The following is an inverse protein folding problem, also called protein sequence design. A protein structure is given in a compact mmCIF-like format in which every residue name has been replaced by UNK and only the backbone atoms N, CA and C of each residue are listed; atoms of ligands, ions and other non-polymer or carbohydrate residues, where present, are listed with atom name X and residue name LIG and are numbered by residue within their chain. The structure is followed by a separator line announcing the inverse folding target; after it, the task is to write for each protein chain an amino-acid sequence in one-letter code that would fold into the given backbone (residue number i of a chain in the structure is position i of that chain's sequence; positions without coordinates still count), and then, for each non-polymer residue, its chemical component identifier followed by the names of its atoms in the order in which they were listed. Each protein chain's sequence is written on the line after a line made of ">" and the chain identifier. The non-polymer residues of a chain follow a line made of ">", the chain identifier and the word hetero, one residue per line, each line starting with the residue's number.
data_IF_941103889446
#
_entry.id   IF_941103889446
#
_cell.length_a   1.000
_cell.length_b   1.000
_cell.length_c   1.000
_cell.angle_alpha   90.00
_cell.angle_beta   90.00
_cell.angle_gamma   90.00
#
_symmetry.space_group_name_H-M   'P 1'
#
loop_
_entity.id
_entity.type
_entity.pdbx_description
1 polymer ?
#
# COMPACT_ATOMS: atom_id res chain seq x y z
N UNK A 1 -5.03 -32.43 15.60
CA UNK A 1 -6.59 -31.54 14.86
C UNK A 1 -6.51 -31.11 13.10
N UNK A 2 -5.36 -30.37 12.74
CA UNK A 2 -5.25 -30.03 11.09
C UNK A 2 -5.44 -31.24 10.03
N UNK A 3 -5.05 -32.05 10.60
CA UNK A 3 -4.54 -33.39 9.71
C UNK A 3 -6.18 -33.79 9.88
N UNK A 4 -6.91 -34.26 10.80
CA UNK A 4 -8.13 -34.46 10.71
C UNK A 4 -9.60 -34.00 9.71
N UNK A 5 -9.06 -32.42 9.84
CA UNK A 5 -9.90 -31.35 9.02
C UNK A 5 -9.25 -31.58 7.07
N UNK A 6 -8.02 -31.76 7.09
CA UNK A 6 -7.75 -31.80 5.52
C UNK A 6 -8.43 -33.14 5.09
N UNK A 7 -8.36 -34.12 5.74
CA UNK A 7 -9.23 -35.79 5.18
C UNK A 7 -10.32 -35.55 4.88
N UNK A 8 -11.49 -34.89 5.92
CA UNK A 8 -12.79 -34.92 5.98
C UNK A 8 -13.00 -33.88 4.77
N UNK A 9 -11.97 -32.90 4.29
CA UNK A 9 -12.59 -31.71 3.57
C UNK A 9 -12.19 -32.86 1.83
N UNK A 10 -11.02 -33.46 1.54
CA UNK A 10 -10.68 -34.54 0.59
C UNK A 10 -11.62 -35.44 0.45
N UNK A 11 -11.92 -36.13 1.06
CA UNK A 11 -13.30 -36.93 1.34
C UNK A 11 -14.37 -36.48 0.74
N UNK A 12 -14.97 -35.33 0.95
CA UNK A 12 -16.23 -34.60 0.60
C UNK A 12 -15.55 -34.24 -0.39
N UNK A 13 -14.41 -33.81 -1.08
CA UNK A 13 -14.40 -33.42 -2.59
C UNK A 13 -15.05 -34.94 -3.57
N UNK A 14 -14.55 -36.21 -3.25
CA UNK A 14 -14.60 -37.16 -4.02
C UNK A 14 -16.11 -37.55 -3.94
N UNK A 15 -17.29 -36.98 -3.01
CA UNK A 15 -18.12 -37.78 -2.87
C UNK A 15 -19.13 -37.16 -3.22
N UNK A 16 -19.02 -35.73 -3.53
CA UNK A 16 -20.20 -35.17 -3.83
C UNK A 16 -19.89 -34.14 -5.58
N UNK A 17 -20.81 -33.99 -6.24
CA UNK A 17 -21.16 -33.47 -7.31
C UNK A 17 -21.43 -31.74 -6.20
N UNK A 18 -20.29 -31.15 -5.76
CA UNK A 18 -21.07 -30.13 -4.74
C UNK A 18 -21.78 -28.78 -5.40
N UNK A 19 -22.94 -28.61 -5.20
CA UNK A 19 -23.59 -27.87 -6.01
C UNK A 19 -22.58 -26.59 -6.08
N UNK A 20 -22.48 -25.86 -7.79
CA UNK A 20 -21.12 -24.56 -7.48
C UNK A 20 -21.54 -23.24 -6.57
N UNK A 21 -22.72 -23.40 -5.78
CA UNK A 21 -23.13 -22.85 -4.70
C UNK A 21 -22.37 -22.94 -3.71
N UNK A 22 -22.28 -24.02 -3.00
CA UNK A 22 -21.20 -24.26 -1.57
C UNK A 22 -20.27 -23.79 -2.06
N UNK A 23 -19.41 -24.17 -2.93
CA UNK A 23 -18.17 -24.02 -3.35
C UNK A 23 -17.63 -22.40 -3.31
N UNK A 24 -18.48 -21.44 -4.10
CA UNK A 24 -19.08 -19.93 -3.74
C UNK A 24 -18.79 -19.60 -2.74
N UNK A 25 -19.57 -20.54 -1.89
CA UNK A 25 -19.70 -19.70 -0.20
C UNK A 25 -18.21 -20.17 0.34
N UNK A 26 -17.88 -21.20 -0.01
CA UNK A 26 -16.50 -21.90 0.78
C UNK A 26 -15.28 -20.76 0.09
N UNK A 27 -15.38 -20.30 -0.94
CA UNK A 27 -13.92 -19.71 -1.45
C UNK A 27 -14.22 -18.20 -1.04
N UNK A 28 -15.58 -17.46 -1.17
CA UNK A 28 -15.59 -16.17 -0.65
C UNK A 28 -15.73 -16.01 0.98
N UNK A 29 -15.43 -16.71 2.06
CA UNK A 29 -15.44 -17.05 3.18
C UNK A 29 -13.87 -17.47 3.44
N UNK A 30 -12.94 -18.19 2.24
CA UNK A 30 -11.74 -17.91 2.37
C UNK A 30 -11.01 -16.95 1.73
N UNK A 31 -11.26 -15.78 1.26
CA UNK A 31 -10.95 -14.94 0.73
C UNK A 31 -11.21 -13.60 1.88
N UNK A 32 -12.39 -14.23 2.50
CA UNK A 32 -12.77 -12.71 3.88
C UNK A 32 -11.57 -13.07 4.74
N UNK A 33 -11.48 -14.64 4.78
CA UNK A 33 -10.19 -14.94 5.89
C UNK A 33 -8.76 -14.49 5.69
N UNK A 34 -8.80 -14.04 4.38
CA UNK A 34 -7.34 -14.06 3.69
C UNK A 34 -7.39 -11.99 3.70
N UNK A 35 -7.75 -11.42 3.60
CA UNK A 35 -8.35 -10.06 3.78
C UNK A 35 -8.36 -9.95 4.90
N UNK A 36 -8.39 -10.62 6.33
CA UNK A 36 -8.32 -10.17 7.38
C UNK A 36 -7.04 -10.20 8.20
N UNK A 37 -6.46 -11.05 7.54
CA UNK A 37 -4.84 -11.55 7.71
C UNK A 37 -4.23 -10.07 7.30
N UNK A 38 -4.40 -9.76 6.10
CA UNK A 38 -3.91 -8.31 5.55
C UNK A 38 -4.29 -7.56 6.12
N UNK A 39 -5.38 -7.38 7.13
CA UNK A 39 -5.84 -6.19 7.72
C UNK A 39 -4.61 -6.14 9.33
N UNK A 40 -4.98 -7.47 9.77
CA UNK A 40 -3.97 -7.62 10.83
C UNK A 40 -2.28 -7.33 10.79
N UNK A 41 -2.03 -7.34 9.53
CA UNK A 41 -0.74 -7.49 9.33
C UNK A 41 -0.14 -5.89 9.21
N UNK A 42 -1.18 -5.35 8.35
CA UNK A 42 -1.15 -3.60 8.08
C UNK A 42 -1.15 -3.15 9.11
N UNK A 43 -2.05 -3.55 10.47
CA UNK A 43 -2.35 -2.51 11.77
C UNK A 43 -1.30 -3.21 12.72
N UNK A 44 -0.63 -3.98 12.53
CA UNK A 44 0.42 -4.46 13.38
C UNK A 44 1.47 -4.61 13.19
N UNK A 45 2.07 -4.57 12.08
CA UNK A 45 3.40 -4.26 11.55
C UNK A 45 3.87 -3.12 10.86
N UNK A 46 2.52 -2.41 10.59
CA UNK A 46 3.30 -0.75 9.98
C UNK A 46 3.70 -0.10 10.77
N UNK A 47 4.71 0.78 10.34
CA UNK A 47 5.81 1.58 10.99
C UNK A 47 5.99 3.00 10.21
N UNK A 48 5.93 4.30 11.11
CA UNK A 48 6.64 5.49 10.49
C UNK A 48 7.52 6.23 11.08
N UNK A 49 8.58 6.08 10.32
CA UNK A 49 9.43 7.32 10.81
C UNK A 49 9.62 9.18 10.35
N UNK A 50 10.63 9.65 11.02
CA UNK A 50 10.48 11.32 10.53
C UNK A 50 11.56 11.51 10.24
N UNK A 51 11.79 12.20 9.17
CA UNK A 51 13.82 12.07 8.73
C UNK A 51 13.64 13.55 8.26
N UNK A 52 14.55 14.76 9.21
CA UNK A 52 15.09 16.05 8.69
C UNK A 52 16.20 15.45 7.58
N UNK A 53 15.53 15.85 5.77
CA UNK A 53 17.13 15.70 5.33
C UNK A 53 17.39 17.17 4.38
N UNK A 54 18.28 17.25 3.77
CA UNK A 54 18.73 17.94 2.84
C UNK A 54 19.04 16.84 1.07
N UNK A 55 18.79 18.27 0.32
CA UNK A 55 18.81 17.34 -1.12
C UNK A 55 20.29 16.79 -1.24
N UNK A 56 20.29 15.59 -2.18
CA UNK A 56 21.59 14.95 -1.84
C UNK A 56 21.84 13.51 -1.25
N UNK A 57 21.12 13.71 -0.34
CA UNK A 57 20.82 12.40 0.91
C UNK A 57 20.64 11.17 0.88
N UNK A 58 21.32 10.35 0.90
CA UNK A 58 20.66 9.30 1.13
C UNK A 58 20.37 8.95 2.67
N UNK A 59 19.24 8.36 2.45
CA UNK A 59 18.37 7.72 3.74
C UNK A 59 18.32 6.12 3.83
N UNK A 60 18.24 6.26 4.72
CA UNK A 60 18.19 4.50 5.08
C UNK A 60 16.92 3.95 5.97
N UNK A 61 15.69 3.60 5.45
CA UNK A 61 14.34 3.12 6.31
C UNK A 61 13.92 1.48 5.94
N UNK A 62 14.27 0.97 6.96
CA UNK A 62 14.42 -0.76 7.12
C UNK A 62 15.91 -1.16 6.43
N UNK A 63 15.07 -1.89 5.16
CA UNK A 63 16.25 -2.89 4.94
C UNK A 63 16.57 -1.41 3.58
N UNK A 64 15.92 -0.43 3.24
CA UNK A 64 15.54 -0.03 2.12
C UNK A 64 16.63 1.28 2.33
N UNK A 65 17.41 1.57 0.76
CA UNK A 65 18.06 2.86 0.84
C UNK A 65 17.81 3.98 -0.68
N UNK A 66 17.24 4.57 -0.09
CA UNK A 66 16.69 5.81 -1.25
C UNK A 66 17.46 7.00 -0.85
N UNK A 67 17.55 7.32 -2.38
CA UNK A 67 18.65 8.71 -2.94
C UNK A 67 17.58 9.80 -2.74
N UNK A 68 17.80 10.80 -2.26
CA UNK A 68 17.08 11.90 -2.30
C UNK A 68 17.26 12.91 -3.35
N UNK A 69 16.64 13.60 -4.36
CA UNK A 69 17.53 14.54 -5.41
C UNK A 69 17.02 15.53 -4.95
N UNK A 70 17.11 16.73 -5.68
CA UNK A 70 16.89 18.21 -5.49
C UNK A 70 15.95 18.31 -5.99
N UNK A 71 14.56 19.12 -5.20
CA UNK A 71 13.93 19.64 -5.23
C UNK A 71 13.72 20.46 -6.52
N UNK A 72 12.38 20.74 -6.99
CA UNK A 72 12.02 21.23 -8.53
C UNK A 72 10.56 21.70 -8.31
N UNK A 73 10.55 23.20 -8.59
CA UNK A 73 9.15 23.81 -8.33
C UNK A 73 8.26 23.65 -9.84
N UNK A 74 7.11 23.33 -9.37
CA UNK A 74 6.23 23.82 -11.32
C UNK A 74 5.44 25.08 -10.41
N UNK A 75 5.19 25.75 -11.32
CA UNK A 75 3.91 27.08 -11.00
C UNK A 75 3.06 26.81 -12.01
N UNK A 76 2.04 25.93 -11.63
CA UNK A 76 0.83 26.22 -12.08
C UNK A 76 -0.11 27.63 -11.71
N UNK A 77 -1.79 27.42 -12.77
CA UNK A 77 -2.05 28.55 -12.64
C UNK A 77 -2.92 28.91 -11.09
N UNK A 78 -3.19 27.84 -10.60
CA UNK A 78 -4.13 27.64 -9.34
C UNK A 78 -3.46 27.11 -8.09
N UNK A 79 -2.49 26.48 -8.42
CA UNK A 79 -1.41 26.16 -7.15
C UNK A 79 0.42 25.71 -7.56
N UNK A 80 0.70 26.57 -6.62
CA UNK A 80 2.46 25.65 -6.65
C UNK A 80 2.69 24.23 -6.36
N UNK A 81 3.56 23.52 -6.89
CA UNK A 81 3.67 22.18 -6.52
C UNK A 81 5.42 21.86 -6.46
N UNK A 82 5.44 21.81 -5.39
CA UNK A 82 7.29 21.51 -5.30
C UNK A 82 7.19 19.80 -5.06
N UNK A 83 7.86 19.51 -6.05
CA UNK A 83 8.09 18.19 -6.28
C UNK A 83 9.61 17.58 -5.81
N UNK A 84 10.18 16.75 -5.01
CA UNK A 84 11.23 16.05 -4.34
C UNK A 84 11.17 14.77 -5.05
N UNK A 85 11.92 14.59 -6.14
CA UNK A 85 12.00 13.24 -6.76
C UNK A 85 13.35 12.18 -5.32
N UNK A 86 12.48 11.07 -5.51
CA UNK A 86 13.14 10.00 -4.66
C UNK A 86 13.19 8.54 -5.26
N UNK A 87 14.54 8.22 -5.45
CA UNK A 87 15.06 7.05 -6.08
C UNK A 87 15.47 5.91 -5.53
N UNK A 88 14.71 4.90 -5.50
CA UNK A 88 14.69 3.56 -4.79
C UNK A 88 14.94 2.29 -5.93
N UNK A 89 15.55 1.20 -6.14
CA UNK A 89 15.99 0.59 -6.83
C UNK A 89 15.76 1.02 -8.28
N UNK A 90 16.38 1.83 -8.76
CA UNK A 90 16.50 2.41 -10.26
C UNK A 90 14.46 2.66 -10.59
N UNK A 91 13.96 3.17 -9.35
CA UNK A 91 12.78 3.88 -10.05
C UNK A 91 12.57 4.96 -9.12
N UNK A 92 12.40 5.99 -10.25
CA UNK A 92 12.01 7.35 -9.70
C UNK A 92 10.94 7.74 -9.49
N UNK A 93 10.64 8.39 -8.14
CA UNK A 93 9.13 8.54 -7.59
C UNK A 93 8.85 10.46 -7.31
N UNK A 94 8.07 10.90 -7.25
CA UNK A 94 7.52 12.07 -6.54
C UNK A 94 7.37 12.46 -5.32
N UNK A 95 7.50 12.57 -4.55
CA UNK A 95 6.55 13.09 -3.52
C UNK A 95 6.54 14.39 -3.53
N UNK A 96 5.32 15.10 -3.45
CA UNK A 96 4.81 16.61 -4.41
C UNK A 96 4.02 17.39 -3.35
N UNK A 97 4.41 18.40 -3.05
CA UNK A 97 3.60 19.19 -1.89
C UNK A 97 2.66 20.36 -2.61
N UNK A 98 1.15 20.34 -2.97
CA UNK A 98 0.82 21.31 -3.31
C UNK A 98 -0.14 22.48 -2.67
N UNK A 99 0.43 23.61 -2.76
CA UNK A 99 0.19 24.68 -2.25
C UNK A 99 -0.74 25.63 -2.93
N UNK A 100 -1.98 25.42 -2.69
CA UNK A 100 -3.25 25.91 -3.18
C UNK A 100 -3.30 27.46 -3.23
N UNK A 101 -3.67 28.40 -4.07
CA UNK A 101 -3.32 30.13 -4.23
C UNK A 101 -4.59 30.76 -3.34
N UNK A 102 -5.55 29.67 -3.80
CA UNK A 102 -7.08 30.43 -3.29
C UNK A 102 -7.47 30.04 -2.45
N UNK A 103 -6.64 28.92 -1.68
CA UNK A 103 -7.06 28.41 -0.07
C UNK A 103 -6.38 29.07 1.28
N UNK A 104 -6.39 29.32 2.14
CA UNK A 104 -5.67 30.21 3.30
C UNK A 104 -4.68 29.11 3.39
N UNK A 105 -3.68 28.79 1.85
CA UNK A 105 -2.29 28.63 2.56
C UNK A 105 -1.99 27.26 3.01
N UNK A 106 -3.26 26.46 2.54
CA UNK A 106 -3.66 24.73 2.65
C UNK A 106 -2.45 24.15 1.79
N UNK A 107 -1.32 23.26 1.94
CA UNK A 107 -0.58 22.63 1.73
C UNK A 107 -0.89 21.30 1.91
N UNK A 108 -1.23 20.39 0.20
CA UNK A 108 -1.63 18.77 0.58
C UNK A 108 -0.08 18.04 -0.15
N UNK A 109 0.16 17.50 0.91
CA UNK A 109 1.00 16.53 0.38
C UNK A 109 0.89 15.24 -0.35
N UNK A 110 1.41 14.92 -1.15
CA UNK A 110 0.77 13.89 -2.29
C UNK A 110 1.82 12.86 -2.25
N UNK A 111 1.94 11.53 -1.31
CA UNK A 111 3.27 10.76 -1.11
C UNK A 111 3.39 10.20 -3.18
N UNK A 112 5.35 9.98 -2.38
CA UNK A 112 5.75 8.86 -3.24
C UNK A 112 5.60 7.19 -2.53
N UNK A 113 4.92 6.39 -3.66
CA UNK A 113 4.68 5.31 -2.95
C UNK A 113 5.67 4.41 -3.51
N UNK A 114 6.36 3.61 -3.16
CA UNK A 114 7.21 2.36 -3.57
C UNK A 114 6.67 0.97 -3.55
N UNK A 115 5.93 0.56 -4.50
CA UNK A 115 4.93 -1.03 -4.16
C UNK A 115 6.53 -1.99 -3.74
N UNK A 116 6.24 -3.44 -3.19
CA UNK A 116 6.33 -4.86 -3.15
C UNK A 116 5.51 -5.17 -2.91
N UNK A 117 5.90 -6.97 -2.66
CA UNK A 117 5.10 -8.10 -2.28
C UNK A 117 4.95 -7.80 -0.89
N UNK A 118 5.75 -7.85 -0.01
CA UNK A 118 5.55 -7.91 0.84
C UNK A 118 5.20 -6.30 2.07
N UNK A 119 5.31 -5.09 1.05
CA UNK A 119 5.34 -4.15 1.55
C UNK A 119 4.90 -2.60 0.39
N UNK A 120 4.34 -1.53 1.23
CA UNK A 120 4.51 -0.57 0.27
C UNK A 120 4.92 0.33 0.81
N UNK A 121 5.85 1.42 0.64
CA UNK A 121 6.76 2.57 1.22
C UNK A 121 5.41 3.71 0.63
N UNK A 122 5.43 4.50 1.21
CA UNK A 122 5.08 5.86 1.84
C UNK A 122 5.73 6.85 1.80
N UNK A 123 6.37 8.01 1.08
CA UNK A 123 7.26 9.07 1.20
C UNK A 123 6.52 10.16 0.73
N UNK A 124 6.43 10.88 2.31
CA UNK A 124 5.75 12.26 2.43
C UNK A 124 6.62 13.07 2.74
N UNK A 125 6.22 14.25 1.86
CA UNK A 125 7.05 15.55 2.05
C UNK A 125 6.72 16.80 2.85
N UNK A 126 7.22 17.42 4.00
CA UNK A 126 6.62 18.53 4.64
C UNK A 126 8.04 19.71 4.74
N UNK A 127 7.82 20.82 4.28
CA UNK A 127 8.49 21.53 4.16
C UNK A 127 8.74 22.17 5.51
N UNK A 128 10.26 22.46 5.78
CA UNK A 128 10.25 23.30 7.31
C UNK A 128 10.83 24.70 7.02
N UNK A 129 11.97 24.35 6.49
CA UNK A 129 12.72 25.60 5.56
C UNK A 129 13.22 25.96 4.30
N UNK A 130 13.60 26.61 3.44
CA UNK A 130 13.98 26.57 2.29
C UNK A 130 14.72 25.52 1.77
N UNK A 131 15.99 24.85 2.43
CA UNK A 131 16.87 24.22 2.29
C UNK A 131 16.32 22.41 3.23
N UNK A 132 15.69 22.43 4.10
CA UNK A 132 15.54 21.76 5.13
C UNK A 132 14.35 20.99 4.73
N UNK A 133 13.78 19.89 4.32
CA UNK A 133 12.55 18.85 3.77
C UNK A 133 12.34 18.10 5.38
N UNK A 134 11.36 17.63 6.14
CA UNK A 134 10.59 16.78 6.73
C UNK A 134 10.15 15.68 5.81
N UNK A 135 10.91 14.72 5.77
CA UNK A 135 9.99 13.34 5.25
C UNK A 135 9.52 12.54 5.92
N UNK A 136 8.28 12.44 5.67
CA UNK A 136 7.72 10.87 6.56
C UNK A 136 7.32 9.80 5.65
N UNK A 137 8.52 9.03 6.17
CA UNK A 137 8.41 7.30 5.85
C UNK A 137 7.48 6.28 6.52
N UNK A 138 6.38 5.72 5.54
CA UNK A 138 5.54 5.19 6.14
C UNK A 138 5.17 4.09 5.31
N UNK A 139 5.61 2.66 6.15
CA UNK A 139 5.70 1.12 5.62
C UNK A 139 4.69 0.54 6.09
N UNK A 140 3.81 0.06 5.45
CA UNK A 140 2.31 -0.72 5.23
C UNK A 140 2.88 -2.32 4.89
N UNK A 141 2.71 -2.80 5.71
CA UNK A 141 2.62 -4.90 5.47
C UNK A 141 1.11 -5.01 5.14
N UNK A 142 1.08 -6.06 4.23
CA UNK A 142 0.51 -6.65 3.79
C UNK A 142 -1.01 -6.46 3.34
N UNK A 143 -0.50 -5.39 2.43
CA UNK A 143 -1.51 -4.60 1.28
C UNK A 143 -1.47 -5.24 0.12
N UNK A 144 -0.66 -6.21 -0.09
CA UNK A 144 -1.13 -7.25 -1.23
C UNK A 144 -1.97 -8.10 -0.55
N UNK A 145 -1.87 -8.92 0.54
CA UNK A 145 -2.50 -10.08 1.00
C UNK A 145 -4.08 -9.36 1.49
N UNK A 146 -4.31 -8.28 1.43
CA UNK A 146 -5.54 -7.72 1.38
C UNK A 146 -5.91 -7.30 0.59
N UNK A 147 -5.74 -7.12 -0.52
CA UNK A 147 -6.11 -6.76 -2.27
C UNK A 147 -6.18 -8.33 -2.64
N UNK A 148 -5.40 -9.26 -2.09
CA UNK A 148 -5.63 -10.76 -2.41
C UNK A 148 -6.79 -11.45 -2.36
N UNK A 149 -7.21 -11.38 -0.72
CA UNK A 149 -8.74 -11.99 -0.45
C UNK A 149 -10.01 -10.88 -0.44
N UNK A 150 -9.64 -9.91 -0.86
CA UNK A 150 -10.87 -9.00 -1.59
C UNK A 150 -11.17 -9.04 -3.07
N UNK A 151 -10.10 -9.46 -3.51
CA UNK A 151 -10.64 -10.34 -5.08
C UNK A 151 -11.06 -11.54 -5.44
N UNK A 152 -10.12 -12.46 -4.30
CA UNK A 152 -10.91 -13.68 -4.30
C UNK A 152 -12.28 -13.39 -3.50
N UNK A 153 -12.72 -13.10 -3.06
CA UNK A 153 -14.11 -12.85 -2.49
C UNK A 153 -15.26 -12.16 -2.86
N UNK A 154 -14.29 -10.99 -3.71
CA UNK A 154 -15.23 -10.14 -4.87
C UNK A 154 -15.68 -11.44 -6.18
N UNK A 155 -14.84 -11.83 -6.27
CA UNK A 155 -14.81 -12.96 -7.74
C UNK A 155 -15.61 -14.37 -7.55
N UNK A 156 -15.88 -14.79 -6.18
CA UNK A 156 -16.40 -15.46 -6.21
C UNK A 156 -18.01 -15.00 -6.09
N UNK A 157 -18.31 -13.99 -5.36
CA UNK A 157 -19.58 -13.44 -5.58
C UNK A 157 -20.03 -13.16 -6.83
N UNK A 158 -19.15 -12.68 -7.57
CA UNK A 158 -19.56 -12.57 -9.22
C UNK A 158 -20.07 -13.66 -9.72
N UNK A 159 -19.80 -14.80 -9.53
CA UNK A 159 -19.85 -15.97 -10.46
C UNK A 159 -21.32 -16.67 -9.47
N UNK A 160 -21.65 -15.80 -8.50
CA UNK A 160 -22.75 -16.33 -8.32
C UNK A 160 -24.12 -15.51 -9.02
N UNK A 161 -24.02 -13.94 -9.30
CA UNK A 161 -24.92 -13.66 -10.08
C UNK A 161 -24.92 -13.98 -11.39
N UNK A 162 -24.23 -14.75 -11.97
CA UNK A 162 -24.11 -14.74 -13.20
C UNK A 162 -25.17 -16.26 -13.59
N UNK A 163 -25.77 -16.78 -12.71
CA UNK A 163 -26.56 -17.55 -12.58
C UNK A 163 -28.05 -17.72 -12.20
#
# INVERSE_FOLDING_TARGET
>A
MIIVISKNILRRFKKTKLQGKYWTGQISHLGVGIFAVGLIMNVTQSYSNELIISAGDRVNFGDKEFLILSPFEEIKSEKNVINLPIKFNNKEKYASLNIFKNSSQQAISSPAVFRSIDSDTYVTIKVIDEDKYKLIFRENYGIFILWLGLGISSASFLTRIRK
#
